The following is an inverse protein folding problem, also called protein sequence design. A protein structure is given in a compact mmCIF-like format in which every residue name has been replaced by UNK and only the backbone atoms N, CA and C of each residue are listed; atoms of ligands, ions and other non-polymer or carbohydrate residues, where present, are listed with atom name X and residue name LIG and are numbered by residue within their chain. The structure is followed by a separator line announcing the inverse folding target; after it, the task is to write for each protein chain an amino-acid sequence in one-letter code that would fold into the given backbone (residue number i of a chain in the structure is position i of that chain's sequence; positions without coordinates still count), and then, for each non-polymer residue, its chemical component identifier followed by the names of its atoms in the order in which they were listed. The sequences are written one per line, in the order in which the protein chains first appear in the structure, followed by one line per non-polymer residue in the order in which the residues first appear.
data_IF_577738502243
#
_entry.id   IF_577738502243
#
_cell.length_a   1.000
_cell.length_b   1.000
_cell.length_c   1.000
_cell.angle_alpha   90.00
_cell.angle_beta   90.00
_cell.angle_gamma   90.00
#
_symmetry.space_group_name_H-M   'P 1'
#
loop_
_entity.id
_entity.type
_entity.pdbx_description
1 polymer ?
#
# COMPACT_ATOMS: atom_id res chain seq x y z
N UNK A 1 31.96 7.49 -14.28
CA UNK A 1 31.85 7.20 -12.84
C UNK A 1 31.59 8.36 -12.32
N UNK A 2 30.92 9.62 -12.51
CA UNK A 2 30.78 10.95 -11.91
C UNK A 2 28.68 11.12 -11.72
N UNK A 3 28.73 10.40 -12.15
CA UNK A 3 26.69 10.33 -12.36
C UNK A 3 26.10 9.44 -11.22
N UNK A 4 27.00 8.46 -10.81
CA UNK A 4 27.12 7.23 -10.15
C UNK A 4 26.97 7.86 -8.76
N UNK A 5 27.75 8.43 -8.43
CA UNK A 5 28.06 9.18 -6.69
C UNK A 5 26.72 10.56 -6.74
N UNK A 6 26.33 11.18 -7.36
CA UNK A 6 25.16 12.06 -8.02
C UNK A 6 24.48 11.43 -7.39
N UNK A 7 23.43 10.13 -8.04
CA UNK A 7 22.83 9.82 -7.70
C UNK A 7 22.58 8.52 -6.54
N UNK A 8 23.41 7.96 -6.19
CA UNK A 8 23.64 7.16 -4.58
C UNK A 8 23.55 8.45 -3.81
N UNK A 9 24.24 9.98 -3.83
CA UNK A 9 23.92 10.69 -2.63
C UNK A 9 22.01 11.55 -2.70
N UNK A 10 21.79 11.49 -3.84
CA UNK A 10 20.69 11.80 -4.21
C UNK A 10 19.28 10.56 -3.67
N UNK A 11 19.58 9.74 -3.21
CA UNK A 11 18.75 8.43 -3.12
C UNK A 11 18.84 8.31 -1.43
N UNK A 12 20.30 8.46 -0.72
CA UNK A 12 20.22 8.49 0.49
C UNK A 12 20.09 9.64 1.61
N UNK A 13 20.21 11.34 0.54
CA UNK A 13 19.68 11.80 1.55
C UNK A 13 18.43 12.31 1.38
N UNK A 14 17.86 12.23 0.05
CA UNK A 14 16.47 12.40 -0.12
C UNK A 14 15.27 11.02 0.57
N UNK A 15 16.26 9.76 0.75
CA UNK A 15 15.32 8.56 1.63
C UNK A 15 15.38 9.37 3.19
N UNK A 16 16.30 9.43 3.18
CA UNK A 16 16.53 9.37 4.51
C UNK A 16 15.84 10.88 5.29
N UNK A 17 15.17 11.90 4.73
CA UNK A 17 15.07 13.02 4.76
C UNK A 17 13.44 13.56 4.67
N UNK A 18 13.12 12.18 3.55
CA UNK A 18 11.56 12.32 3.04
C UNK A 18 10.68 11.69 4.36
N UNK A 19 11.14 10.65 5.10
CA UNK A 19 11.02 9.61 6.01
C UNK A 19 11.01 10.83 7.28
N UNK A 20 11.48 11.97 7.33
CA UNK A 20 11.72 12.78 8.74
C UNK A 20 10.87 13.77 8.15
N UNK A 21 10.44 14.33 7.05
CA UNK A 21 9.40 15.81 6.79
C UNK A 21 8.23 14.99 6.57
N UNK A 22 8.24 13.55 5.99
CA UNK A 22 6.71 13.07 6.25
C UNK A 22 5.97 12.92 7.82
N UNK A 23 6.49 13.08 8.67
CA UNK A 23 5.74 13.35 10.03
C UNK A 23 5.29 14.36 10.19
N UNK A 24 5.90 15.48 9.79
CA UNK A 24 5.44 16.53 10.23
C UNK A 24 4.42 17.20 9.22
N UNK A 25 3.97 16.94 8.08
CA UNK A 25 3.28 17.41 7.05
C UNK A 25 1.22 16.67 7.64
N UNK A 26 1.68 15.24 8.20
CA UNK A 26 0.17 14.90 8.30
C UNK A 26 -0.43 15.67 9.16
N UNK A 27 -2.00 15.99 9.47
CA UNK A 27 -2.68 16.64 10.85
C UNK A 27 -2.69 15.03 12.20
N UNK A 28 -2.75 15.02 12.76
CA UNK A 28 -3.07 14.17 13.75
C UNK A 28 -4.29 14.44 14.54
N UNK A 29 -5.11 14.07 13.81
CA UNK A 29 -6.87 13.90 14.61
C UNK A 29 -6.45 13.62 16.16
N UNK A 30 -6.40 14.05 17.06
CA UNK A 30 -6.34 13.87 18.72
C UNK A 30 -7.64 12.72 18.59
N UNK A 31 -7.30 11.90 19.22
CA UNK A 31 -8.62 10.70 19.59
C UNK A 31 -7.99 9.76 20.64
N UNK A 32 -9.49 10.57 21.88
CA UNK A 32 -8.98 10.37 23.11
C UNK A 32 -10.10 9.23 23.26
N UNK A 33 -9.57 7.75 24.36
CA UNK A 33 -10.86 7.35 25.05
C UNK A 33 -11.36 6.14 24.16
N UNK A 34 -11.22 5.13 24.41
CA UNK A 34 -11.88 3.92 25.14
C UNK A 34 -13.48 3.54 25.45
N UNK A 35 -13.79 2.52 24.40
CA UNK A 35 -15.21 1.93 25.40
C UNK A 35 -14.99 0.15 24.40
N UNK A 36 -15.63 -0.74 25.61
CA UNK A 36 -16.10 -1.75 25.85
C UNK A 36 -16.98 -2.21 24.47
N UNK A 37 -17.28 -3.80 24.42
CA UNK A 37 -17.44 -4.28 22.85
C UNK A 37 -19.21 -4.84 22.94
N UNK A 38 -19.53 -4.90 21.62
CA UNK A 38 -19.73 -6.38 22.13
C UNK A 38 -19.48 -7.67 20.82
N UNK A 39 -19.64 -8.65 21.45
CA UNK A 39 -19.87 -9.86 19.95
C UNK A 39 -18.49 -10.50 19.37
N UNK A 40 -18.09 -11.67 19.42
CA UNK A 40 -16.86 -12.11 18.97
C UNK A 40 -16.77 -13.19 17.12
N UNK A 41 -16.57 -11.79 15.91
CA UNK A 41 -15.64 -11.78 15.51
C UNK A 41 -14.50 -12.66 15.77
N UNK A 42 -14.00 -13.68 15.21
CA UNK A 42 -12.96 -14.37 15.21
C UNK A 42 -11.68 -13.79 15.47
N UNK A 43 -11.07 -14.08 16.76
CA UNK A 43 -10.27 -13.89 17.56
C UNK A 43 -8.93 -12.90 17.06
N UNK A 44 -9.48 -11.93 15.94
CA UNK A 44 -8.27 -10.65 15.06
C UNK A 44 -8.15 -10.01 15.72
N UNK A 45 -6.85 -9.55 15.93
CA UNK A 45 -6.68 -7.97 16.35
C UNK A 45 -6.64 -6.90 15.75
N UNK A 46 -6.58 -5.53 16.05
CA UNK A 46 -7.09 -4.54 15.17
C UNK A 46 -6.11 -4.14 14.52
N UNK A 47 -4.96 -4.82 15.03
CA UNK A 47 -3.33 -4.65 13.95
C UNK A 47 -3.22 -5.85 12.92
N UNK A 48 -4.09 -7.01 13.51
CA UNK A 48 -4.04 -8.33 11.70
C UNK A 48 -5.37 -7.38 11.00
N UNK A 49 -6.19 -6.54 11.53
CA UNK A 49 -7.75 -6.56 10.75
C UNK A 49 -6.76 -4.80 9.95
N UNK A 50 -5.78 -4.39 10.61
CA UNK A 50 -5.26 -3.23 9.65
C UNK A 50 -4.63 -3.74 8.80
N UNK A 51 -3.56 -5.04 8.96
CA UNK A 51 -2.52 -5.37 8.18
C UNK A 51 -3.27 -5.62 6.57
N UNK A 52 -4.58 -6.68 7.26
CA UNK A 52 -5.96 -7.35 6.07
C UNK A 52 -6.08 -5.98 4.73
N UNK A 53 -6.07 -5.14 5.67
CA UNK A 53 -6.54 -3.49 4.80
C UNK A 53 -5.61 -3.19 4.11
N UNK A 54 -4.12 -3.29 4.56
CA UNK A 54 -3.08 -2.82 3.68
C UNK A 54 -2.56 -3.87 2.78
N UNK A 55 -2.33 -5.09 2.85
CA UNK A 55 -2.36 -5.89 2.23
C UNK A 55 -3.40 -5.74 0.86
N UNK A 56 -4.55 -5.99 1.31
CA UNK A 56 -5.86 -5.77 0.99
C UNK A 56 -5.89 -4.64 -0.53
N UNK A 57 -5.32 -3.34 -0.02
CA UNK A 57 -4.75 -2.17 -0.69
C UNK A 57 -3.99 -2.52 -1.98
N UNK A 58 -2.57 -3.03 -1.49
CA UNK A 58 -1.91 -3.56 -2.78
C UNK A 58 -2.63 -3.86 -3.78
N UNK A 59 -3.55 -5.09 -3.18
CA UNK A 59 -3.78 -6.35 -4.45
C UNK A 59 -4.66 -5.65 -5.60
N UNK A 60 -5.95 -4.40 -4.70
CA UNK A 60 -7.20 -4.01 -5.67
C UNK A 60 -6.37 -3.09 -6.47
N UNK A 61 -5.23 -2.22 -6.05
CA UNK A 61 -4.82 -0.78 -7.10
C UNK A 61 -4.05 -2.18 -8.08
N UNK A 62 -2.84 -3.15 -7.49
CA UNK A 62 -2.34 -4.07 -8.49
C UNK A 62 -3.50 -4.08 -9.84
N UNK A 63 -4.56 -4.87 -9.58
CA UNK A 63 -5.66 -5.12 -10.28
C UNK A 63 -5.97 -4.34 -11.54
N UNK A 64 -6.35 -2.92 -10.37
CA UNK A 64 -6.71 -1.93 -11.21
C UNK A 64 -6.33 -1.05 -12.29
N UNK A 65 -4.60 -1.56 -11.98
CA UNK A 65 -3.53 -1.14 -13.04
C UNK A 65 -3.01 -1.96 -13.83
N UNK A 66 -3.97 -2.95 -13.88
CA UNK A 66 -3.28 -4.70 -14.79
C UNK A 66 -2.70 -5.25 -14.66
N UNK A 67 -2.25 -4.98 -13.14
CA UNK A 67 -1.34 -6.56 -12.91
C UNK A 67 -1.74 -7.60 -12.33
N UNK A 68 -1.40 -8.71 -12.60
CA UNK A 68 -1.62 -9.97 -11.92
C UNK A 68 -1.39 -10.45 -10.22
N UNK A 69 -2.40 -10.83 -9.55
CA UNK A 69 -1.65 -11.13 -8.45
C UNK A 69 -1.26 -12.56 -8.27
N UNK A 70 -0.48 -13.15 -8.16
CA UNK A 70 -0.30 -14.47 -7.65
C UNK A 70 -0.62 -15.14 -5.93
N UNK A 71 -0.25 -14.14 -4.92
CA UNK A 71 -1.01 -14.79 -4.00
C UNK A 71 -0.94 -13.57 -3.02
N UNK A 72 -1.54 -13.67 -2.37
CA UNK A 72 -1.92 -12.33 -0.85
C UNK A 72 -2.05 -13.12 0.60
N UNK A 73 -1.41 -12.81 1.59
CA UNK A 73 -1.12 -13.20 3.02
C UNK A 73 -1.21 -11.92 3.74
N UNK A 74 -1.69 -12.18 5.23
CA UNK A 74 -1.64 -11.54 6.28
C UNK A 74 -0.48 -12.26 7.33
N UNK A 75 -0.01 -13.53 6.89
CA UNK A 75 0.57 -14.42 7.77
C UNK A 75 2.14 -13.47 7.98
N UNK A 76 2.72 -13.86 9.27
CA UNK A 76 4.46 -13.12 9.36
C UNK A 76 5.36 -13.82 8.19
N UNK A 77 5.79 -13.29 7.48
CA UNK A 77 6.96 -13.49 7.02
C UNK A 77 8.41 -13.30 7.65
N UNK A 78 9.59 -14.05 7.58
CA UNK A 78 10.56 -13.87 7.83
C UNK A 78 11.62 -12.96 7.00
N UNK A 79 12.28 -11.91 7.17
CA UNK A 79 13.06 -11.18 6.30
C UNK A 79 14.34 -12.36 6.57
N UNK A 80 15.12 -11.44 5.44
CA UNK A 80 16.67 -12.69 4.90
C UNK A 80 17.17 -12.12 5.94
N UNK A 81 17.44 -11.07 7.14
CA UNK A 81 18.18 -10.54 7.73
C UNK A 81 17.93 -10.07 9.10
N UNK A 82 16.72 -10.88 9.48
CA UNK A 82 16.52 -11.03 11.06
C UNK A 82 15.20 -9.70 10.82
N UNK A 83 14.14 -10.08 11.91
CA UNK A 83 13.14 -9.41 11.37
C UNK A 83 11.51 -9.75 10.83
N UNK A 84 10.41 -9.74 11.40
CA UNK A 84 9.26 -10.31 10.45
C UNK A 84 8.54 -9.04 9.56
N UNK A 85 8.18 -9.48 8.73
CA UNK A 85 7.25 -8.61 7.58
C UNK A 85 5.71 -9.03 8.02
N UNK A 86 4.77 -7.80 8.33
CA UNK A 86 3.55 -8.31 8.57
C UNK A 86 2.70 -8.38 7.38
N UNK A 87 2.39 -9.59 6.83
CA UNK A 87 1.76 -9.99 5.54
C UNK A 87 2.65 -9.86 4.36
N UNK A 88 2.11 -9.83 2.94
CA UNK A 88 2.78 -9.84 1.62
C UNK A 88 1.61 -10.10 0.44
N UNK A 89 1.84 -9.27 -0.60
CA UNK A 89 1.50 -9.02 -1.73
C UNK A 89 1.80 -9.72 -2.81
N UNK A 90 1.82 -10.87 -3.77
CA UNK A 90 3.27 -11.09 -4.31
C UNK A 90 2.25 -10.79 -5.91
N UNK A 91 2.55 -10.11 -6.42
CA UNK A 91 2.40 -9.89 -8.08
C UNK A 91 3.25 -10.59 -8.47
N UNK A 92 2.48 -10.97 -9.51
CA UNK A 92 3.00 -11.99 -11.18
C UNK A 92 3.97 -11.45 -11.73
N UNK A 93 5.58 -11.74 -11.38
CA UNK A 93 6.45 -11.34 -12.52
C UNK A 93 5.77 -11.25 -14.09
N UNK A 94 6.50 -10.12 -15.14
CA UNK A 94 5.85 -10.17 -16.09
C UNK A 94 5.67 -8.26 -16.72
N UNK A 95 5.55 -8.33 -17.42
CA UNK A 95 5.26 -6.69 -18.09
C UNK A 95 3.64 -6.92 -17.92
N UNK A 96 3.04 -5.90 -17.48
CA UNK A 96 1.44 -5.60 -17.80
C UNK A 96 1.69 -5.22 -19.49
N UNK A 97 0.50 -6.07 -20.13
CA UNK A 97 -0.05 -5.75 -21.17
C UNK A 97 -0.64 -4.47 -21.18
N UNK A 98 -0.09 -3.29 -21.16
CA UNK A 98 -0.14 -1.62 -21.54
C UNK A 98 -0.28 -0.48 -20.66
N UNK A 99 0.65 -0.53 -19.57
CA UNK A 99 1.10 0.23 -18.71
C UNK A 99 1.93 1.16 -19.57
N UNK A 100 1.08 2.19 -19.60
CA UNK A 100 1.27 4.21 -20.31
C UNK A 100 2.50 3.64 -19.51
N UNK A 101 2.48 4.10 -17.79
CA UNK A 101 3.89 4.86 -17.27
C UNK A 101 4.08 3.79 -15.85
N UNK A 102 4.85 2.45 -16.11
CA UNK A 102 5.12 1.35 -15.18
C UNK A 102 5.58 2.20 -13.56
N UNK A 103 6.59 3.04 -13.72
CA UNK A 103 6.85 3.59 -12.26
C UNK A 103 5.60 4.38 -11.35
N UNK A 104 4.55 4.97 -12.03
CA UNK A 104 3.29 5.40 -11.68
C UNK A 104 2.33 4.18 -11.07
N UNK A 105 2.59 3.63 -11.99
CA UNK A 105 1.98 2.53 -11.61
C UNK A 105 2.22 1.83 -10.17
N UNK A 106 3.96 1.29 -10.45
CA UNK A 106 4.57 0.90 -8.97
C UNK A 106 4.25 1.51 -7.83
N UNK A 107 4.48 2.87 -7.70
CA UNK A 107 4.28 4.08 -7.27
C UNK A 107 2.69 4.12 -5.99
N UNK A 108 1.49 4.20 -7.21
CA UNK A 108 0.30 3.86 -6.99
C UNK A 108 0.09 2.75 -6.18
N UNK A 109 0.39 1.56 -6.46
CA UNK A 109 0.53 -0.06 -5.81
C UNK A 109 1.13 0.26 -4.66
N UNK A 110 2.53 0.82 -4.21
CA UNK A 110 2.97 1.06 -3.20
C UNK A 110 2.46 1.44 -1.98
N UNK A 111 1.83 2.62 -2.58
CA UNK A 111 1.22 3.76 -1.58
C UNK A 111 -0.57 3.28 -1.10
N UNK A 112 -0.53 2.04 -2.24
CA UNK A 112 -2.40 1.38 -1.79
C UNK A 112 -2.67 1.19 -0.62
N UNK A 113 -1.38 0.52 -0.01
CA UNK A 113 -1.76 -0.38 1.24
C UNK A 113 -1.19 0.36 2.64
N UNK A 114 -0.60 1.51 2.34
CA UNK A 114 -1.19 2.54 3.69
C UNK A 114 -2.19 3.78 3.54
N UNK A 115 -3.07 3.63 2.00
CA UNK A 115 -3.79 4.51 2.05
C UNK A 115 -5.37 3.45 2.33
N UNK A 116 -5.23 2.39 1.80
CA UNK A 116 -6.32 1.09 2.56
C UNK A 116 -6.34 1.22 4.30
N UNK A 117 -5.20 1.22 4.80
CA UNK A 117 -4.86 0.87 5.86
C UNK A 117 -5.64 1.76 6.62
N UNK A 118 -5.16 3.21 6.58
CA UNK A 118 -5.33 4.48 7.01
C UNK A 118 -7.21 4.98 6.52
N UNK A 119 -7.84 3.88 5.83
CA UNK A 119 -9.28 4.38 6.10
C UNK A 119 -9.86 3.42 6.99
N UNK A 120 -9.16 2.36 7.50
CA UNK A 120 -9.62 1.49 8.88
C UNK A 120 -9.37 2.44 10.20
N UNK A 121 -7.94 2.62 10.06
CA UNK A 121 -6.96 3.41 11.46
C UNK A 121 -7.82 4.51 11.87
N UNK A 122 -8.27 5.18 10.32
CA UNK A 122 -8.25 6.67 10.82
C UNK A 122 -6.58 7.69 10.21
N UNK A 123 -5.99 6.59 10.22
CA UNK A 123 -4.42 7.09 10.63
C UNK A 123 -3.86 7.02 9.30
N UNK A 124 -2.41 7.61 8.81
CA UNK A 124 -1.53 6.85 7.89
C UNK A 124 -0.73 6.49 9.22
N UNK A 125 -0.11 5.05 8.96
CA UNK A 125 1.03 4.43 9.68
C UNK A 125 1.81 4.54 8.44
N UNK A 126 3.05 5.27 8.43
CA UNK A 126 4.21 5.79 7.93
C UNK A 126 5.31 4.19 8.25
N UNK A 127 5.33 3.74 9.09
CA UNK A 127 6.19 2.91 10.23
C UNK A 127 5.98 1.38 9.65
N UNK A 128 4.48 1.28 9.62
CA UNK A 128 3.97 0.01 8.89
C UNK A 128 4.34 -0.08 7.30
N UNK A 129 4.04 0.95 6.85
CA UNK A 129 4.44 1.34 5.23
C UNK A 129 6.13 1.33 5.01
N UNK A 130 6.69 1.45 6.21
CA UNK A 130 8.17 1.82 5.70
C UNK A 130 9.00 1.64 4.76
N UNK A 131 8.82 0.21 3.94
CA UNK A 131 9.44 -0.46 3.25
C UNK A 131 8.96 -0.14 1.91
N UNK A 132 7.60 -0.04 2.04
CA UNK A 132 6.56 0.70 0.54
C UNK A 132 7.47 2.14 0.36
N UNK A 133 7.31 3.20 1.40
CA UNK A 133 7.88 4.72 1.68
C UNK A 133 8.99 4.95 0.82
N UNK A 134 9.91 3.56 1.36
CA UNK A 134 11.14 3.42 0.72
C UNK A 134 11.42 3.35 -0.93
N UNK A 135 10.71 2.65 -1.19
CA UNK A 135 10.45 1.79 -2.47
C UNK A 135 9.92 3.14 -3.24
N UNK A 136 8.75 4.09 -3.23
CA UNK A 136 8.21 5.09 -3.21
C UNK A 136 9.60 5.74 -3.69
N UNK A 137 9.86 6.56 -2.49
CA UNK A 137 11.00 7.46 -2.62
C UNK A 137 12.07 6.82 -3.75
N UNK A 138 12.37 5.70 -3.62
CA UNK A 138 14.18 5.71 -4.81
C UNK A 138 12.73 5.14 -6.42
N UNK A 139 12.14 4.94 -6.19
CA UNK A 139 11.06 5.51 -7.45
C UNK A 139 11.31 6.69 -8.29
N UNK A 140 10.70 7.56 -6.95
CA UNK A 140 10.34 9.10 -7.74
C UNK A 140 11.62 9.89 -7.50
N UNK A 141 12.73 9.50 -6.80
CA UNK A 141 13.70 9.94 -7.47
C UNK A 141 14.57 9.95 -8.41
N UNK A 142 13.67 8.82 -9.79
CA UNK A 142 14.59 8.61 -10.94
C UNK A 142 14.10 10.04 -11.70
N UNK A 143 12.35 10.80 -11.54
CA UNK A 143 11.99 11.80 -11.96
C UNK A 143 11.98 13.13 -11.23
N UNK A 144 12.52 13.08 -10.26
CA UNK A 144 12.58 14.52 -9.10
C UNK A 144 14.24 14.63 -9.04
N UNK A 145 14.34 15.74 -9.83
CA UNK A 145 16.26 16.26 -9.55
C UNK A 145 16.11 17.24 -8.65
N UNK A 146 15.28 17.57 -7.74
CA UNK A 146 15.22 18.30 -6.17
C UNK A 146 14.52 17.54 -5.03
N UNK A 147 14.52 17.78 -3.85
CA UNK A 147 13.95 17.61 -3.00
C UNK A 147 12.45 18.07 -2.61
N UNK A 148 12.39 19.46 -3.11
CA UNK A 148 10.75 20.15 -3.34
C UNK A 148 9.44 19.26 -4.80
N UNK A 149 10.47 18.91 -5.53
CA UNK A 149 9.79 18.47 -6.61
C UNK A 149 9.44 16.99 -6.25
N UNK A 150 10.31 16.00 -5.35
CA UNK A 150 9.86 14.86 -4.76
C UNK A 150 8.67 14.53 -3.95
N UNK A 151 8.78 15.68 -3.32
CA UNK A 151 7.42 16.33 -2.22
C UNK A 151 6.77 16.14 -3.07
N UNK A 152 6.64 17.58 -3.99
CA UNK A 152 5.29 17.71 -4.93
C UNK A 152 4.55 16.53 -5.75
N UNK A 153 5.20 15.38 -6.18
CA UNK A 153 5.23 14.57 -6.92
C UNK A 153 4.52 13.29 -6.12
N UNK A 154 5.00 13.26 -4.99
CA UNK A 154 4.97 12.10 -3.88
C UNK A 154 3.47 12.58 -3.40
N UNK A 155 3.11 13.86 -3.14
CA UNK A 155 1.79 14.22 -2.55
C UNK A 155 0.88 14.15 -3.67
N UNK A 156 1.43 14.21 -5.05
CA UNK A 156 0.60 14.18 -6.12
C UNK A 156 0.12 12.27 -6.13
N UNK A 157 1.17 11.85 -5.91
CA UNK A 157 0.68 10.27 -6.30
C UNK A 157 -0.45 9.82 -5.24
N UNK A 158 -0.07 10.58 -3.85
CA UNK A 158 -0.89 9.93 -3.12
C UNK A 158 -2.34 10.27 -3.19
N UNK A 159 -2.23 11.34 -3.44
CA UNK A 159 -3.80 12.27 -3.66
C UNK A 159 -4.68 11.09 -5.04
N UNK A 160 -3.58 10.74 -5.56
CA UNK A 160 -4.31 9.64 -6.99
C UNK A 160 -4.61 8.52 -6.39
N UNK A 161 -3.52 7.82 -5.53
CA UNK A 161 -3.75 6.54 -5.09
C UNK A 161 -5.49 6.78 -4.33
N UNK A 162 -5.50 7.59 -3.31
CA UNK A 162 -6.30 8.19 -2.27
C UNK A 162 -7.97 7.81 -3.67
N UNK A 163 -7.78 8.58 -4.34
CA UNK A 163 -8.78 9.08 -5.43
C UNK A 163 -9.15 7.75 -5.99
N UNK A 164 -8.40 7.02 -6.75
CA UNK A 164 -9.05 5.76 -6.89
C UNK A 164 -9.22 4.55 -6.47
N UNK A 165 -8.83 4.65 -5.16
CA UNK A 165 -9.18 4.06 -3.75
C UNK A 165 -10.27 4.16 -3.43
N UNK A 166 -11.06 5.71 -3.41
CA UNK A 166 -12.39 6.21 -3.01
C UNK A 166 -13.75 5.50 -4.22
N UNK A 167 -13.25 4.94 -5.10
CA UNK A 167 -14.54 4.10 -5.70
C UNK A 167 -14.77 3.31 -5.43
N UNK A 168 -16.49 3.25 -5.17
CA UNK A 168 -17.26 2.61 -4.54
C UNK A 168 -16.54 0.87 -4.63
N UNK A 169 -16.67 0.39 -6.00
CA UNK A 169 -15.98 -0.87 -6.73
C UNK A 169 -14.63 -1.61 -6.02
N UNK A 170 -13.71 -0.22 -5.58
CA UNK A 170 -12.49 -0.38 -5.55
C UNK A 170 -12.88 -0.46 -3.49
N UNK A 171 -13.55 -0.06 -3.32
CA UNK A 171 -13.75 -0.22 -1.91
C UNK A 171 -14.43 -1.44 -1.32
N UNK A 172 -15.26 -1.87 -1.94
CA UNK A 172 -16.01 -3.18 -2.20
C UNK A 172 -14.92 -4.08 -2.20
N UNK A 173 -14.50 -3.94 -3.30
CA UNK A 173 -13.24 -5.69 -3.50
C UNK A 173 -12.55 -5.33 -1.85
N UNK A 174 -12.08 -4.07 -1.59
CA UNK A 174 -11.37 -4.03 -0.64
C UNK A 174 -11.47 -4.80 0.54
N UNK A 175 -13.13 -4.24 1.12
CA UNK A 175 -13.57 -5.34 2.53
C UNK A 175 -13.66 -6.52 1.97
N UNK A 176 -14.62 -7.05 0.76
CA UNK A 176 -14.54 -8.67 0.42
C UNK A 176 -13.21 -9.28 0.36
N UNK A 177 -11.78 -8.59 -0.06
CA UNK A 177 -10.61 -9.17 -0.01
C UNK A 177 -10.12 -9.26 1.65
N UNK A 178 -10.10 -8.22 2.34
CA UNK A 178 -9.72 -8.28 3.67
C UNK A 178 -11.05 -9.26 4.68
N UNK A 179 -12.03 -9.38 3.90
CA UNK A 179 -12.82 -10.61 4.85
C UNK A 179 -12.24 -11.94 5.15
N UNK A 180 -11.88 -12.20 3.60
CA UNK A 180 -11.29 -13.53 2.82
C UNK A 180 -10.11 -13.57 3.97
N UNK A 181 -9.46 -12.64 3.89
CA UNK A 181 -7.99 -12.52 4.61
C UNK A 181 -7.93 -13.18 6.14
N UNK A 182 -8.77 -12.37 6.71
CA UNK A 182 -8.88 -12.52 7.91
C UNK A 182 -9.52 -14.10 8.19
N UNK A 183 -10.39 -15.08 7.23
CA UNK A 183 -10.93 -15.80 7.23
C UNK A 183 -9.88 -16.78 7.10
N UNK A 184 -9.39 -16.71 6.29
CA UNK A 184 -8.38 -17.66 5.76
C UNK A 184 -6.92 -17.76 5.61
N UNK A 185 -6.40 -16.38 6.68
CA UNK A 185 -5.03 -15.96 6.41
C UNK A 185 -3.75 -15.30 5.16
N UNK A 186 -4.81 -16.36 4.01
CA UNK A 186 -3.99 -16.23 3.14
C UNK A 186 -4.85 -16.34 1.66
N UNK A 187 -4.52 -15.93 0.25
CA UNK A 187 -6.06 -16.16 -0.66
C UNK A 187 -4.70 -16.31 -1.85
N UNK A 188 -5.02 -16.83 -2.84
CA UNK A 188 -4.73 -17.09 -4.07
C UNK A 188 -4.91 -15.63 -4.85
N UNK A 189 -4.07 -16.09 -5.49
CA UNK A 189 -4.66 -14.39 -7.05
C UNK A 189 -5.67 -14.69 -7.91
N UNK A 190 -6.11 -15.70 -7.70
CA UNK A 190 -7.40 -16.43 -8.59
C UNK A 190 -8.21 -15.61 -7.68
N UNK A 191 -8.98 -15.74 -6.34
CA UNK A 191 -9.62 -15.47 -5.99
C UNK A 191 -9.58 -14.08 -5.35
N UNK A 192 -8.65 -12.99 -4.93
CA UNK A 192 -8.17 -11.86 -5.24
C UNK A 192 -8.99 -11.17 -6.97
N UNK A 193 -8.39 -11.59 -7.49
CA UNK A 193 -9.66 -11.10 -8.52
C UNK A 193 -10.35 -11.41 -8.97
N UNK A 194 -11.23 -12.58 -8.31
CA UNK A 194 -12.64 -12.85 -8.74
C UNK A 194 -13.17 -12.01 -7.70
N UNK A 195 -12.96 -11.56 -6.11
CA UNK A 195 -13.42 -10.62 -5.66
C UNK A 195 -13.79 -8.97 -6.64
N UNK A 196 -12.50 -8.91 -6.75
CA UNK A 196 -12.16 -7.77 -7.81
C UNK A 196 -13.60 -7.57 -8.66
N UNK A 197 -13.46 -8.31 -9.72
CA UNK A 197 -14.06 -8.33 -10.75
C UNK A 197 -15.91 -8.65 -10.52
N UNK A 198 -15.78 -8.96 -9.23
CA UNK A 198 -17.45 -9.59 -8.64
C UNK A 198 -18.22 -7.31 -8.15
N UNK A 199 -17.04 -7.12 -7.62
CA UNK A 199 -17.12 -5.90 -6.87
C UNK A 199 -17.43 -4.68 -8.13
N UNK A 200 -16.46 -4.65 -9.12
CA UNK A 200 -16.49 -4.06 -11.04
C UNK A 200 -18.09 -4.42 -11.06
N UNK A 201 -18.59 -5.61 -11.41
CA UNK A 201 -20.00 -5.81 -11.95
C UNK A 201 -20.70 -4.93 -11.18
N UNK A 202 -20.53 -5.11 -9.83
CA UNK A 202 -21.47 -4.64 -8.84
C UNK A 202 -22.14 -3.12 -9.17
N UNK A 203 -21.23 -2.74 -9.29
CA UNK A 203 -20.74 -0.75 -9.23
C UNK A 203 -20.83 -0.31 -10.77
N UNK A 204 -21.17 -1.30 -11.80
CA UNK A 204 -20.88 -1.08 -13.11
C UNK A 204 -22.18 -0.81 -13.79
#
# INVERSE_FOLDING_TARGET
MRVERSFRLCVTTIAAFAVLTYTAAMKPSEANTESEGPDPIPDATKETIATAYHEAGHAVMALAVGRSIQKVTIAPGKLQFGGSRLGTCEIKKGRSKGSKDQLEDDVLVLLAGMVSESRFTGVYCPAGASQDLREVSARLCTRAASQRQHETLLKRMLSKTEHLLNDEANLDAIRAITKELLDKTTISGRAVKHHFEMAQRRHA
#
